data_IF_971443116199
#
_entry.id   IF_971443116199
#
_cell.length_a   1.000
_cell.length_b   1.000
_cell.length_c   1.000
_cell.angle_alpha   90.00
_cell.angle_beta   90.00
_cell.angle_gamma   90.00
#
_symmetry.space_group_name_H-M   'P 1'
#
loop_
_entity.id
_entity.type
_entity.pdbx_description
1 polymer ?
#
# COMPACT_ATOMS: atom_id res chain seq x y z
N UNK A 1 -21.83 -4.77 -11.50
CA UNK A 1 -22.16 -3.44 -12.31
C UNK A 1 -20.77 -2.92 -12.46
N UNK A 2 -20.32 -1.85 -13.61
CA UNK A 2 -19.51 -0.76 -14.28
C UNK A 2 -19.43 -0.27 -12.76
N UNK A 3 -18.11 0.21 -12.16
CA UNK A 3 -17.81 0.89 -10.61
C UNK A 3 -17.52 2.48 -11.99
N UNK A 4 -17.84 3.14 -11.85
CA UNK A 4 -19.34 3.27 -11.13
C UNK A 4 -20.29 3.46 -12.51
N UNK A 5 -20.35 2.68 -12.89
CA UNK A 5 -21.92 3.43 -14.01
C UNK A 5 -23.21 2.97 -13.52
N UNK A 6 -23.31 3.06 -12.55
CA UNK A 6 -25.24 3.05 -11.63
C UNK A 6 -24.68 5.11 -11.57
N UNK A 7 -23.66 5.50 -11.02
CA UNK A 7 -23.29 7.21 -10.87
C UNK A 7 -23.57 7.82 -12.42
N UNK A 8 -23.19 6.91 -13.24
CA UNK A 8 -22.70 7.74 -14.37
C UNK A 8 -24.41 7.37 -14.76
N UNK A 9 -25.30 6.60 -14.79
CA UNK A 9 -26.80 6.58 -15.08
C UNK A 9 -27.39 7.27 -14.65
N UNK A 10 -27.43 8.07 -13.40
CA UNK A 10 -28.21 8.48 -12.89
C UNK A 10 -28.01 10.09 -13.18
N UNK A 11 -26.69 10.82 -12.94
CA UNK A 11 -26.31 11.71 -13.28
C UNK A 11 -27.12 12.28 -15.26
N UNK A 12 -27.21 10.56 -16.11
CA UNK A 12 -27.23 11.31 -17.42
C UNK A 12 -28.90 11.34 -17.02
N UNK A 13 -29.84 10.45 -16.68
CA UNK A 13 -31.35 10.67 -16.08
C UNK A 13 -31.59 12.12 -15.60
N UNK A 14 -30.86 12.49 -14.68
CA UNK A 14 -30.93 13.66 -14.14
C UNK A 14 -30.82 14.83 -15.45
N UNK A 15 -30.09 14.96 -16.20
CA UNK A 15 -30.05 15.66 -17.73
C UNK A 15 -30.89 15.47 -18.63
N UNK A 16 -31.32 14.53 -18.82
CA UNK A 16 -32.49 13.70 -19.67
C UNK A 16 -33.98 13.94 -19.08
N UNK A 17 -33.87 14.56 -17.90
CA UNK A 17 -35.48 14.69 -17.25
C UNK A 17 -35.77 15.87 -17.48
N UNK A 18 -37.08 16.15 -17.68
CA UNK A 18 -38.39 17.77 -17.38
C UNK A 18 -39.21 17.32 -16.38
N UNK A 19 -38.80 16.41 -15.79
CA UNK A 19 -39.88 16.30 -14.65
C UNK A 19 -39.46 16.50 -13.20
N UNK A 20 -38.05 16.50 -13.51
CA UNK A 20 -37.36 16.28 -12.02
C UNK A 20 -36.83 17.87 -11.73
N UNK A 21 -37.29 18.49 -10.22
CA UNK A 21 -37.55 19.76 -10.01
C UNK A 21 -35.94 20.06 -9.63
N UNK A 22 -35.22 20.70 -10.01
CA UNK A 22 -33.76 20.91 -9.63
C UNK A 22 -33.51 22.64 -9.86
N UNK A 23 -32.33 23.30 -8.76
CA UNK A 23 -31.48 24.59 -9.26
C UNK A 23 -30.79 24.61 -10.86
N UNK A 24 -29.41 24.71 -11.00
CA UNK A 24 -28.61 25.10 -11.84
C UNK A 24 -27.44 23.89 -11.32
N UNK A 25 -27.36 22.50 -12.01
CA UNK A 25 -26.32 22.25 -12.06
C UNK A 25 -25.23 21.80 -12.75
N UNK A 26 -24.25 20.69 -12.57
CA UNK A 26 -22.79 20.45 -13.12
C UNK A 26 -22.64 19.38 -12.92
N UNK A 27 -22.49 18.61 -14.04
CA UNK A 27 -22.22 17.70 -14.29
C UNK A 27 -20.89 16.98 -14.55
N UNK A 28 -19.69 16.27 -13.61
CA UNK A 28 -18.33 15.61 -13.61
C UNK A 28 -18.41 14.41 -13.94
N UNK A 29 -18.08 13.87 -15.26
CA UNK A 29 -17.09 12.96 -15.37
C UNK A 29 -15.54 12.95 -15.34
N UNK A 30 -15.19 11.81 -14.83
CA UNK A 30 -13.48 11.54 -14.68
C UNK A 30 -13.75 9.97 -15.52
N UNK A 31 -12.02 10.64 -15.51
CA UNK A 31 -11.51 9.02 -16.26
C UNK A 31 -10.48 8.31 -15.46
N UNK A 32 -10.39 7.19 -15.98
CA UNK A 32 -8.90 6.21 -14.84
C UNK A 32 -8.51 6.31 -13.25
N UNK A 33 -10.42 6.40 -12.44
CA UNK A 33 -10.20 6.39 -11.12
C UNK A 33 -9.93 5.11 -11.23
N UNK A 34 -10.02 3.78 -11.56
CA UNK A 34 -9.14 2.76 -10.55
C UNK A 34 -7.67 2.52 -11.08
N UNK A 35 -7.32 3.51 -12.22
CA UNK A 35 -5.81 3.40 -12.64
C UNK A 35 -5.01 4.38 -11.60
N UNK A 36 -5.67 4.64 -10.82
CA UNK A 36 -4.67 6.07 -9.90
C UNK A 36 -5.22 7.28 -10.22
N UNK A 37 -6.78 7.62 -10.44
CA UNK A 37 -7.67 8.90 -10.15
C UNK A 37 -6.97 9.85 -11.25
N UNK A 38 -6.59 9.12 -12.54
CA UNK A 38 -5.82 10.22 -13.55
C UNK A 38 -6.45 11.47 -14.27
N UNK A 39 -7.86 11.27 -14.22
CA UNK A 39 -8.89 12.50 -14.64
C UNK A 39 -9.12 13.55 -13.11
N UNK A 40 -9.33 12.84 -12.21
CA UNK A 40 -9.53 13.75 -10.80
C UNK A 40 -8.46 14.49 -10.74
N UNK A 41 -6.94 14.03 -10.89
CA UNK A 41 -6.02 14.75 -10.40
C UNK A 41 -5.31 15.65 -11.20
N UNK A 42 -6.05 15.56 -12.81
CA UNK A 42 -5.83 16.69 -13.77
C UNK A 42 -6.90 17.66 -13.82
N UNK A 43 -7.57 17.68 -13.07
CA UNK A 43 -8.80 18.35 -13.63
C UNK A 43 -8.54 19.99 -12.63
N UNK A 44 -9.35 20.84 -13.53
CA UNK A 44 -8.42 22.02 -13.70
C UNK A 44 -8.93 22.81 -12.18
N UNK A 45 -8.43 23.85 -11.43
CA UNK A 45 -8.90 24.45 -10.35
C UNK A 45 -10.00 25.38 -10.94
N UNK A 46 -11.24 25.65 -9.79
CA UNK A 46 -12.34 26.58 -10.22
C UNK A 46 -13.15 26.26 -11.88
N UNK A 47 -12.74 25.48 -12.29
CA UNK A 47 -13.86 24.73 -13.32
C UNK A 47 -15.04 25.03 -13.19
N UNK A 48 -15.69 24.60 -11.81
CA UNK A 48 -16.87 24.12 -11.09
C UNK A 48 -16.90 24.89 -10.70
N UNK A 49 -18.45 25.41 -10.33
CA UNK A 49 -18.96 26.95 -9.71
C UNK A 49 -20.08 26.02 -8.34
N UNK A 50 -20.12 25.28 -8.40
CA UNK A 50 -20.92 24.44 -7.34
C UNK A 50 -20.19 24.58 -5.98
N UNK A 51 -21.15 24.95 -4.73
CA UNK A 51 -20.70 24.66 -3.45
C UNK A 51 -21.12 23.34 -3.07
N UNK A 52 -22.23 22.35 -3.93
CA UNK A 52 -21.91 21.49 -3.25
C UNK A 52 -21.79 20.71 -4.53
N UNK A 53 -20.96 19.19 -4.02
CA UNK A 53 -20.55 17.76 -4.85
C UNK A 53 -21.59 16.80 -3.69
N UNK A 54 -21.79 16.21 -4.79
CA UNK A 54 -22.54 15.13 -4.41
C UNK A 54 -21.39 14.58 -5.33
N UNK A 55 -20.91 12.87 -4.61
CA UNK A 55 -20.06 12.17 -5.20
C UNK A 55 -20.61 10.81 -5.13
N UNK A 56 -21.26 10.27 -6.43
CA UNK A 56 -22.23 8.95 -6.65
C UNK A 56 -21.84 7.63 -6.72
N UNK A 57 -20.31 7.57 -6.03
CA UNK A 57 -19.68 6.78 -5.98
C UNK A 57 -19.36 6.06 -4.79
N UNK A 58 -20.12 5.73 -4.13
CA UNK A 58 -20.24 4.92 -2.57
C UNK A 58 -20.85 3.74 -2.63
N UNK A 59 -19.92 2.66 -2.27
CA UNK A 59 -20.22 1.23 -2.31
C UNK A 59 -21.10 0.77 -0.89
N UNK A 60 -21.20 1.72 0.06
CA UNK A 60 -22.46 1.17 0.95
C UNK A 60 -23.65 2.18 1.07
N UNK A 61 -24.74 1.16 0.67
CA UNK A 61 -25.96 1.16 0.08
C UNK A 61 -27.02 1.85 2.13
N UNK A 62 -27.42 3.18 1.50
CA UNK A 62 -28.01 4.01 2.67
C UNK A 62 -27.50 4.47 3.39
N UNK A 63 -25.75 5.01 2.97
CA UNK A 63 -24.83 5.29 3.82
C UNK A 63 -24.64 6.81 2.86
N UNK A 64 -24.62 7.97 3.62
CA UNK A 64 -24.10 9.44 3.20
C UNK A 64 -22.79 9.10 3.74
N UNK A 65 -21.86 9.24 3.14
CA UNK A 65 -20.56 9.43 3.02
C UNK A 65 -20.07 11.14 3.20
N UNK A 66 -19.68 11.38 4.45
CA UNK A 66 -19.61 13.24 4.45
C UNK A 66 -18.09 13.91 4.75
N UNK A 67 -17.39 12.37 4.33
CA UNK A 67 -15.83 12.78 4.65
C UNK A 67 -14.53 11.92 4.24
N UNK A 68 -14.06 12.22 3.78
CA UNK A 68 -12.46 11.49 3.06
C UNK A 68 -11.42 11.20 3.55
N UNK A 69 -10.94 10.42 3.73
CA UNK A 69 -9.35 10.44 4.21
C UNK A 69 -8.56 11.05 2.91
N UNK A 70 -7.51 11.92 3.10
CA UNK A 70 -6.59 12.09 2.54
C UNK A 70 -5.06 11.61 2.56
N UNK A 71 -4.33 11.38 1.64
CA UNK A 71 -2.93 10.38 1.24
C UNK A 71 -1.96 11.25 1.05
N UNK A 72 -1.12 10.84 1.46
CA UNK A 72 0.31 11.47 0.76
C UNK A 72 1.42 10.15 0.46
N UNK A 73 1.93 10.28 -0.51
CA UNK A 73 2.74 9.82 -1.32
C UNK A 73 4.78 10.09 -0.92
N UNK A 74 4.93 9.34 -0.10
CA UNK A 74 6.78 9.81 0.19
C UNK A 74 7.37 8.72 -0.75
N UNK A 75 8.62 9.15 -1.07
CA UNK A 75 9.21 8.36 -2.04
C UNK A 75 10.70 9.29 -1.69
N UNK A 76 11.48 8.01 -0.59
CA UNK A 76 12.59 8.17 -0.28
C UNK A 76 13.49 7.32 -1.08
N UNK A 77 15.09 8.29 -1.70
CA UNK A 77 15.78 7.56 -2.56
C UNK A 77 17.19 7.58 -1.85
N UNK A 78 17.85 6.73 -1.64
CA UNK A 78 19.20 6.70 -1.63
C UNK A 78 20.47 6.04 -2.87
N UNK A 79 21.12 6.89 -2.39
CA UNK A 79 22.75 6.05 -3.74
C UNK A 79 23.39 5.35 -2.79
N UNK A 80 23.60 4.30 -3.26
CA UNK A 80 24.65 3.37 -2.52
C UNK A 80 25.51 2.72 -3.00
N UNK A 81 27.20 2.57 -2.54
CA UNK A 81 27.62 2.01 -3.63
C UNK A 81 27.94 0.54 -3.41
N UNK A 82 27.88 -0.12 -4.74
CA UNK A 82 27.64 -1.57 -4.52
C UNK A 82 29.35 -2.15 -4.58
N UNK A 83 30.12 -3.08 -3.71
CA UNK A 83 31.32 -3.22 -3.47
C UNK A 83 30.85 -4.78 -3.56
N UNK A 84 32.38 -5.66 -3.94
CA UNK A 84 32.33 -7.35 -3.99
C UNK A 84 32.47 -7.76 -2.96
N UNK A 85 31.23 -8.77 -2.42
CA UNK A 85 31.47 -9.34 -1.35
C UNK A 85 32.59 -10.13 -1.61
N UNK A 86 33.66 -10.16 -0.82
CA UNK A 86 34.64 -11.03 -0.57
C UNK A 86 34.55 -12.22 0.55
N UNK A 87 34.46 -13.49 0.60
CA UNK A 87 34.60 -14.80 1.03
C UNK A 87 33.57 -14.92 2.17
N UNK A 88 32.66 -13.95 1.83
CA UNK A 88 30.79 -14.61 2.94
C UNK A 88 30.19 -15.17 2.05
N UNK A 89 29.42 -15.99 3.15
CA UNK A 89 28.55 -16.55 2.22
C UNK A 89 27.08 -15.79 1.84
N UNK A 90 26.18 -16.53 1.04
CA UNK A 90 25.08 -15.70 0.41
C UNK A 90 23.95 -16.31 1.21
N UNK A 91 23.23 -15.35 1.91
CA UNK A 91 21.62 -16.09 2.37
C UNK A 91 20.55 -15.44 1.89
N UNK A 92 19.53 -15.78 1.63
CA UNK A 92 18.14 -15.56 1.19
C UNK A 92 17.19 -15.37 2.66
N UNK A 93 16.97 -14.03 3.00
CA UNK A 93 16.00 -14.17 4.12
C UNK A 93 14.53 -13.60 3.64
N UNK A 94 13.55 -14.64 4.24
CA UNK A 94 11.77 -14.75 3.46
C UNK A 94 10.99 -14.19 4.35
N UNK A 95 10.69 -13.14 4.42
CA UNK A 95 9.62 -12.67 5.10
C UNK A 95 7.99 -13.59 4.23
N UNK A 96 7.53 -14.23 4.77
CA UNK A 96 5.90 -14.99 3.94
C UNK A 96 4.45 -14.99 4.78
N UNK A 97 4.18 -15.92 3.49
CA UNK A 97 2.77 -16.37 4.33
C UNK A 97 1.38 -15.60 5.17
N UNK A 98 1.95 -13.69 5.37
CA UNK A 98 1.14 -13.19 5.63
C UNK A 98 -0.02 -12.72 4.97
N UNK A 99 -0.82 -12.57 5.93
CA UNK A 99 -2.39 -12.38 5.24
C UNK A 99 -2.80 -10.68 3.83
N UNK A 100 -1.60 -9.63 4.79
CA UNK A 100 -1.67 -8.55 3.39
C UNK A 100 -3.22 -8.31 3.52
N UNK A 101 -3.46 -7.01 2.82
CA UNK A 101 -4.72 -6.47 2.91
C UNK A 101 -4.30 -4.83 2.36
N UNK A 102 -5.79 -4.03 2.42
CA UNK A 102 -5.76 -2.40 2.02
C UNK A 102 -4.88 -1.59 2.88
N UNK A 103 -4.30 -1.31 2.56
CA UNK A 103 -3.26 0.09 3.75
C UNK A 103 -4.40 0.86 4.15
N UNK A 104 -5.50 1.36 3.61
CA UNK A 104 -6.48 2.15 4.76
C UNK A 104 -7.67 1.45 5.58
N UNK A 105 -8.41 0.54 4.53
CA UNK A 105 -9.35 -0.78 5.34
C UNK A 105 -8.68 -1.50 6.11
N UNK A 106 -7.44 -1.89 6.04
CA UNK A 106 -7.23 -3.44 6.74
C UNK A 106 -5.84 -2.96 7.65
N UNK A 107 -5.80 -1.13 7.92
CA UNK A 107 -4.77 -0.83 8.51
C UNK A 107 -5.05 -1.02 10.24
N UNK A 108 -6.35 -0.98 10.52
CA UNK A 108 -6.18 -1.24 11.89
C UNK A 108 -6.53 -2.80 12.27
N UNK A 109 -6.66 -3.49 11.50
CA UNK A 109 -6.80 -4.85 11.85
C UNK A 109 -5.53 -5.44 12.16
N UNK A 110 -4.34 -5.22 12.50
CA UNK A 110 -3.35 -5.79 13.21
C UNK A 110 -2.68 -6.69 11.68
N UNK A 111 -2.35 -6.72 10.95
CA UNK A 111 -2.53 -7.38 9.80
C UNK A 111 -0.59 -7.28 10.19
N UNK A 112 0.09 -8.44 9.78
CA UNK A 112 1.98 -8.18 9.75
C UNK A 112 1.72 -7.26 8.30
N UNK A 113 2.87 -6.62 8.61
CA UNK A 113 3.83 -5.72 7.03
C UNK A 113 4.68 -6.51 6.78
N UNK A 114 5.10 -7.03 5.88
CA UNK A 114 6.53 -7.93 5.47
C UNK A 114 7.73 -7.10 5.51
N UNK A 115 7.41 -5.62 4.78
CA UNK A 115 8.87 -4.77 4.65
C UNK A 115 9.15 -4.57 6.40
N UNK A 116 8.75 -3.84 6.96
CA UNK A 116 8.23 -3.81 8.39
C UNK A 116 8.94 -4.67 9.80
N UNK A 117 9.02 -6.59 9.18
CA UNK A 117 9.21 -7.32 10.29
C UNK A 117 10.77 -7.84 9.26
N UNK A 118 10.69 -7.71 8.17
CA UNK A 118 12.02 -7.59 7.31
C UNK A 118 13.07 -6.89 7.86
N UNK A 119 12.81 -5.33 7.66
CA UNK A 119 13.69 -4.49 8.46
C UNK A 119 14.20 -4.43 9.96
N UNK A 120 13.13 -5.02 10.53
CA UNK A 120 13.38 -5.28 12.23
C UNK A 120 14.22 -6.52 11.78
N UNK A 121 14.27 -7.29 11.52
CA UNK A 121 15.16 -8.75 11.59
C UNK A 121 16.55 -8.35 10.95
N UNK A 122 16.58 -7.07 9.69
CA UNK A 122 17.90 -6.73 9.79
C UNK A 122 18.81 -6.42 10.63
N UNK A 123 17.76 -5.40 11.36
CA UNK A 123 18.74 -4.69 12.25
C UNK A 123 18.47 -5.61 13.04
N UNK A 124 18.48 -6.70 14.20
CA UNK A 124 18.57 -7.71 14.86
C UNK A 124 19.50 -8.77 14.63
N UNK A 125 19.85 -8.78 13.17
CA UNK A 125 20.60 -9.87 12.36
C UNK A 125 22.12 -8.77 12.43
N UNK A 126 22.10 -7.51 11.91
CA UNK A 126 23.31 -6.07 11.93
C UNK A 126 24.07 -6.14 13.95
N UNK A 127 22.61 -5.82 15.06
CA UNK A 127 23.77 -5.89 15.62
C UNK A 127 24.29 -6.86 16.66
N UNK A 128 24.11 -8.31 16.04
CA UNK A 128 24.97 -9.74 16.27
C UNK A 128 26.18 -9.93 15.21
N UNK A 129 25.79 -9.62 14.52
CA UNK A 129 26.45 -10.08 13.05
C UNK A 129 27.26 -8.60 12.11
N UNK A 130 28.19 -9.35 11.38
CA UNK A 130 28.56 -8.68 10.48
C UNK A 130 27.85 -8.87 9.49
N UNK A 131 27.10 -7.99 8.70
CA UNK A 131 25.84 -8.35 7.77
C UNK A 131 26.48 -7.20 6.51
N UNK A 132 26.30 -7.56 5.59
CA UNK A 132 26.21 -7.45 3.98
C UNK A 132 24.87 -7.38 3.39
N UNK A 133 24.30 -6.53 2.79
CA UNK A 133 22.84 -6.24 2.14
C UNK A 133 22.99 -6.56 1.08
N UNK A 134 23.07 -7.29 -0.29
CA UNK A 134 23.23 -7.36 -1.66
C UNK A 134 22.37 -6.67 -2.33
N UNK A 135 20.47 -7.27 -1.76
CA UNK A 135 19.46 -6.73 -2.50
C UNK A 135 18.09 -7.03 -1.25
N UNK A 136 17.47 -5.80 -1.40
CA UNK A 136 16.21 -5.49 -1.01
C UNK A 136 14.91 -6.17 -2.09
N UNK A 137 13.92 -6.26 -1.50
CA UNK A 137 12.62 -6.50 -2.31
C UNK A 137 11.38 -6.47 -1.43
N UNK A 138 10.47 -5.57 -1.76
CA UNK A 138 8.90 -6.27 -1.10
C UNK A 138 8.15 -5.17 -1.53
N UNK A 139 6.70 -5.57 -1.02
CA UNK A 139 5.62 -4.71 -1.62
C UNK A 139 5.51 -4.32 -3.08
N UNK A 140 4.52 -4.43 -3.88
CA UNK A 140 3.46 -4.41 -5.02
C UNK A 140 3.11 -3.11 -5.24
N UNK A 141 1.96 -3.19 -4.68
CA UNK A 141 1.53 -1.70 -4.51
C UNK A 141 1.36 -0.82 -3.39
N UNK A 142 1.54 0.93 -3.79
CA UNK A 142 1.37 1.99 -2.68
C UNK A 142 0.39 1.72 -1.74
N UNK A 143 -1.18 1.03 -2.05
CA UNK A 143 -2.09 0.73 -1.15
C UNK A 143 -2.19 -0.51 -0.78
N UNK A 144 -1.26 -1.60 -0.59
CA UNK A 144 -1.56 -2.39 0.42
C UNK A 144 -0.30 -2.71 1.08
N UNK A 145 -1.16 -3.15 2.45
CA UNK A 145 0.04 -4.17 3.54
C UNK A 145 1.06 -5.38 2.96
N UNK A 146 2.04 -4.80 2.46
CA UNK A 146 3.20 -5.95 2.05
C UNK A 146 2.92 -7.41 3.07
N UNK A 147 2.56 -8.46 2.07
CA UNK A 147 2.71 -9.74 2.40
C UNK A 147 3.53 -10.53 2.25
N UNK A 148 4.61 -10.19 1.73
CA UNK A 148 5.76 -10.59 1.35
C UNK A 148 7.22 -9.56 1.26
N UNK A 149 8.33 -9.99 1.56
CA UNK A 149 9.99 -9.44 1.39
C UNK A 149 10.88 -10.13 1.90
N UNK A 150 11.88 -9.93 1.25
CA UNK A 150 12.91 -10.72 0.96
C UNK A 150 14.02 -9.79 1.00
N UNK A 151 15.43 -10.37 1.34
CA UNK A 151 16.65 -10.14 1.17
C UNK A 151 17.83 -10.66 1.49
N UNK A 152 18.59 -10.46 0.18
CA UNK A 152 19.55 -11.37 0.05
C UNK A 152 20.79 -10.61 0.81
N UNK A 153 20.95 -11.54 1.62
CA UNK A 153 22.86 -10.81 2.56
C UNK A 153 23.66 -11.71 2.54
N UNK A 154 24.58 -11.31 3.13
CA UNK A 154 26.11 -11.80 3.31
C UNK A 154 26.80 -11.95 4.24
N UNK A 155 27.31 -12.84 5.23
CA UNK A 155 27.56 -13.18 6.33
C UNK A 155 29.29 -14.16 6.46
N UNK A 156 29.71 -13.73 7.02
CA UNK A 156 30.55 -14.86 7.52
C UNK A 156 29.96 -16.53 7.77
N UNK A 157 30.48 -17.48 6.92
CA UNK A 157 30.07 -18.83 7.46
C UNK A 157 30.09 -19.55 8.51
N UNK A 158 31.33 -19.34 9.74
CA UNK A 158 30.85 -19.74 10.79
C UNK A 158 29.98 -18.76 11.73
N UNK A 159 28.99 -17.63 10.78
CA UNK A 159 28.30 -16.94 11.63
C UNK A 159 26.78 -17.79 11.26
N UNK A 160 26.62 -18.76 10.88
CA UNK A 160 25.21 -18.89 10.25
C UNK A 160 24.09 -19.49 11.16
N UNK A 161 24.68 -20.29 12.65
CA UNK A 161 24.16 -20.59 13.73
C UNK A 161 23.28 -19.57 14.09
N UNK A 162 24.42 -18.52 14.31
CA UNK A 162 23.26 -17.28 15.09
C UNK A 162 22.47 -16.94 14.17
N UNK A 163 22.78 -16.93 12.92
CA UNK A 163 21.72 -16.38 11.69
C UNK A 163 20.33 -16.80 12.29
N UNK A 164 20.45 -18.68 12.12
CA UNK A 164 19.44 -19.10 12.58
C UNK A 164 18.29 -18.97 14.22
N UNK A 165 19.31 -18.75 14.52
CA UNK A 165 18.81 -18.47 16.20
C UNK A 165 18.05 -17.34 16.25
N UNK A 166 18.62 -16.12 15.71
CA UNK A 166 17.95 -14.81 15.31
C UNK A 166 16.37 -15.11 14.85
N UNK A 167 16.69 -15.87 13.84
CA UNK A 167 15.21 -15.75 12.80
C UNK A 167 14.29 -16.73 13.42
N UNK A 168 15.16 -17.63 14.02
CA UNK A 168 13.23 -18.87 15.04
C UNK A 168 13.15 -17.85 15.58
N UNK A 169 13.85 -16.88 16.65
CA UNK A 169 13.18 -15.68 17.38
C UNK A 169 12.36 -14.84 16.97
N UNK A 170 12.89 -14.10 16.09
CA UNK A 170 12.01 -13.11 15.20
C UNK A 170 10.71 -14.14 15.10
N UNK A 171 10.80 -15.40 13.80
CA UNK A 171 9.65 -16.05 13.76
C UNK A 171 8.56 -16.80 14.49
N UNK A 172 9.12 -16.87 16.16
CA UNK A 172 8.53 -17.06 17.16
C UNK A 172 7.48 -15.69 17.60
N UNK A 173 8.57 -14.67 17.46
CA UNK A 173 7.35 -13.19 18.25
C UNK A 173 6.59 -13.00 17.40
N UNK A 174 6.85 -13.32 15.52
CA UNK A 174 5.65 -12.89 14.67
C UNK A 174 4.84 -13.83 14.85
N UNK A 175 4.67 -14.78 15.03
CA UNK A 175 3.46 -15.89 15.13
C UNK A 175 3.12 -15.66 16.91
N UNK A 176 3.33 -15.06 17.41
CA UNK A 176 2.83 -14.40 19.09
C UNK A 176 2.30 -12.86 18.99
N UNK A 177 2.60 -12.55 18.17
CA UNK A 177 2.34 -10.96 17.87
C UNK A 177 0.41 -10.82 16.63
N UNK A 178 0.63 -12.08 16.07
CA UNK A 178 -0.43 -12.05 14.59
C UNK A 178 -1.02 -12.79 14.91
N UNK A 179 -0.66 -14.01 15.71
CA UNK A 179 -2.04 -15.00 16.29
C UNK A 179 -1.40 -16.63 15.24
#
# INVERSE_FOLDING_TARGET
GADNGVGVAAALAVMESTDVAHGPLEFLFTIDEESGLTGASQFPERLLQSKYFLNLDGEEEGTLCIGCAGGLNTVARRSVEMRPIASRQGWQVKITGLQGGHSGLDINKGRGNALRILGQTLLALRDRLALDIADLQGGSKRNAIPREAFATVAIDAADAPVLHEILQQVQADVRSDLG
#
